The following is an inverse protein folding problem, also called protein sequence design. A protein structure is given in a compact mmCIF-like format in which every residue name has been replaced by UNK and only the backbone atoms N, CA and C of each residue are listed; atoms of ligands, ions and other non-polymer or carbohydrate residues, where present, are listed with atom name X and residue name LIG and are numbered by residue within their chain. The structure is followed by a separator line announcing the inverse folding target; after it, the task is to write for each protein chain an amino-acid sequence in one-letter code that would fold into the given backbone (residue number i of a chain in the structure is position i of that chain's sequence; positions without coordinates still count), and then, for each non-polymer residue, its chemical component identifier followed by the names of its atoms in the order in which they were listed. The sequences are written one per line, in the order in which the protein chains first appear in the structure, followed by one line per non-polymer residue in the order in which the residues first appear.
data_IF_794658799126
#
_entry.id   IF_794658799126
#
_cell.length_a   1.000
_cell.length_b   1.000
_cell.length_c   1.000
_cell.angle_alpha   90.00
_cell.angle_beta   90.00
_cell.angle_gamma   90.00
#
_symmetry.space_group_name_H-M   'P 1'
#
loop_
_entity.id
_entity.type
_entity.pdbx_description
1 polymer ?
#
# COMPACT_ATOMS: atom_id res chain seq x y z
N UNK A 1 -2.40 -5.59 -27.72
CA UNK A 1 -3.13 -6.03 -25.77
C UNK A 1 -3.42 -7.18 -25.70
N UNK A 2 -3.61 -7.90 -24.15
CA UNK A 2 -4.01 -9.02 -24.15
C UNK A 2 -5.20 -8.80 -23.78
N UNK A 3 -6.44 -9.84 -23.75
CA UNK A 3 -7.97 -9.68 -24.00
C UNK A 3 -8.08 -10.57 -22.50
N UNK A 4 -8.73 -9.91 -21.45
CA UNK A 4 -9.36 -10.44 -20.49
C UNK A 4 -10.62 -10.42 -20.48
N UNK A 5 -11.31 -11.79 -19.89
CA UNK A 5 -13.41 -11.98 -20.04
C UNK A 5 -13.29 -11.47 -17.88
N UNK A 6 -13.93 -10.92 -17.74
CA UNK A 6 -14.00 -10.93 -16.20
C UNK A 6 -15.91 -10.96 -16.08
N UNK A 7 -15.85 -11.50 -15.42
CA UNK A 7 -17.56 -11.37 -14.98
C UNK A 7 -18.35 -10.08 -13.94
N UNK A 8 -18.83 -9.04 -14.68
CA UNK A 8 -19.13 -7.88 -13.82
C UNK A 8 -20.59 -8.05 -13.60
N UNK A 9 -21.08 -7.78 -12.65
CA UNK A 9 -22.31 -7.46 -11.75
C UNK A 9 -23.61 -6.32 -12.84
N UNK A 10 -24.96 -6.75 -13.29
CA UNK A 10 -25.50 -5.83 -13.96
C UNK A 10 -25.32 -4.00 -13.39
N UNK A 11 -25.39 -4.33 -11.92
CA UNK A 11 -25.71 -2.93 -11.34
C UNK A 11 -24.00 -2.41 -11.43
N UNK A 12 -22.85 -3.09 -11.74
CA UNK A 12 -21.86 -2.23 -12.09
C UNK A 12 -21.56 -2.24 -13.39
N UNK A 13 -22.27 -2.58 -13.78
CA UNK A 13 -22.00 -2.57 -15.87
C UNK A 13 -22.86 -1.04 -16.25
N UNK A 14 -24.13 -0.97 -15.41
CA UNK A 14 -24.97 0.01 -15.29
C UNK A 14 -24.18 1.60 -14.91
N UNK A 15 -23.13 1.23 -14.06
CA UNK A 15 -22.54 2.29 -13.72
C UNK A 15 -21.80 2.96 -14.66
N UNK A 16 -20.72 1.68 -15.12
CA UNK A 16 -19.84 1.99 -16.30
C UNK A 16 -20.53 2.43 -17.30
N UNK A 17 -21.59 1.88 -17.87
CA UNK A 17 -22.10 2.46 -18.67
C UNK A 17 -22.36 3.64 -18.89
N UNK A 18 -23.59 4.33 -17.69
CA UNK A 18 -22.82 5.85 -17.68
C UNK A 18 -22.26 6.67 -17.62
N UNK A 19 -21.19 6.16 -17.05
CA UNK A 19 -19.87 6.93 -16.62
C UNK A 19 -19.15 7.20 -18.29
N UNK A 20 -18.82 5.72 -18.86
CA UNK A 20 -18.34 6.01 -20.28
C UNK A 20 -19.57 7.36 -20.99
N UNK A 21 -20.71 7.28 -20.84
CA UNK A 21 -21.33 8.45 -21.71
C UNK A 21 -20.92 9.84 -21.04
N UNK A 22 -20.80 9.83 -19.84
CA UNK A 22 -20.90 11.47 -19.11
C UNK A 22 -19.48 11.90 -19.68
N UNK A 23 -18.26 10.65 -19.87
CA UNK A 23 -17.00 11.06 -20.02
C UNK A 23 -16.63 11.06 -21.58
N UNK A 24 -17.89 10.92 -22.80
CA UNK A 24 -17.40 9.77 -24.12
C UNK A 24 -16.08 9.43 -24.00
N UNK A 25 -15.96 8.45 -23.46
CA UNK A 25 -15.31 7.52 -23.67
C UNK A 25 -15.84 5.63 -23.79
N UNK A 26 -15.06 4.99 -24.29
CA UNK A 26 -15.51 3.78 -24.31
C UNK A 26 -15.53 3.21 -23.32
N UNK A 27 -16.43 1.97 -23.08
CA UNK A 27 -16.53 0.92 -22.00
C UNK A 27 -14.75 0.30 -21.49
N UNK A 28 -14.36 0.04 -22.35
CA UNK A 28 -12.88 -0.35 -22.20
C UNK A 28 -12.26 0.89 -21.66
N UNK A 29 -11.81 1.98 -22.18
CA UNK A 29 -11.20 2.96 -21.69
C UNK A 29 -11.56 3.10 -19.97
N UNK A 30 -12.97 3.45 -19.48
CA UNK A 30 -13.02 3.60 -18.30
C UNK A 30 -12.73 2.73 -17.43
N UNK A 31 -13.09 1.33 -17.86
CA UNK A 31 -12.63 -0.19 -17.12
C UNK A 31 -11.32 -0.19 -16.67
N UNK A 32 -10.18 0.31 -18.21
CA UNK A 32 -8.55 0.89 -17.86
C UNK A 32 -8.60 1.49 -16.94
N UNK A 33 -9.05 3.11 -16.85
CA UNK A 33 -8.66 4.10 -15.93
C UNK A 33 -9.09 3.27 -14.61
N UNK A 34 -10.32 2.74 -14.41
CA UNK A 34 -10.52 2.29 -12.86
C UNK A 34 -9.70 1.54 -12.30
N UNK A 35 -9.29 0.64 -13.17
CA UNK A 35 -8.52 -0.33 -12.87
C UNK A 35 -6.85 0.08 -12.36
N UNK A 36 -6.37 0.95 -13.20
CA UNK A 36 -5.28 1.56 -12.79
C UNK A 36 -5.34 2.35 -11.50
N UNK A 37 -6.66 3.06 -11.47
CA UNK A 37 -6.46 3.87 -10.08
C UNK A 37 -6.75 2.72 -9.23
N UNK A 38 -7.38 1.91 -9.34
CA UNK A 38 -8.04 1.05 -8.21
C UNK A 38 -6.99 0.25 -7.63
N UNK A 39 -5.69 -0.61 -8.73
CA UNK A 39 -4.80 -1.50 -8.23
C UNK A 39 -4.20 -1.02 -6.82
N UNK A 40 -3.35 0.25 -6.35
CA UNK A 40 -3.16 0.49 -6.00
C UNK A 40 -3.79 0.87 -4.44
N UNK A 41 -5.21 0.95 -4.75
CA UNK A 41 -5.93 1.03 -3.37
C UNK A 41 -6.23 -0.71 -3.04
N UNK A 42 -6.10 -0.85 -3.72
CA UNK A 42 -6.25 -2.81 -3.05
C UNK A 42 -5.12 -3.55 -2.97
N UNK A 43 -3.54 -3.50 -3.13
CA UNK A 43 -2.36 -3.01 -2.89
C UNK A 43 -2.18 -2.82 -1.72
N UNK A 44 -2.72 -1.75 -1.36
CA UNK A 44 -2.47 -1.02 0.19
C UNK A 44 -3.14 -2.25 1.31
N UNK A 45 -4.21 -3.03 1.11
CA UNK A 45 -5.28 -3.53 2.26
C UNK A 45 -4.41 -4.67 2.33
N UNK A 46 -3.47 -5.16 1.98
CA UNK A 46 -2.71 -6.76 2.24
C UNK A 46 -1.33 -6.36 2.60
N UNK A 47 -0.58 -5.03 2.19
CA UNK A 47 0.85 -4.89 2.02
C UNK A 47 1.21 -3.94 3.17
N UNK A 48 0.47 -3.44 3.70
CA UNK A 48 1.15 -2.02 4.02
C UNK A 48 1.87 -2.45 5.41
N UNK A 49 1.90 -2.99 5.96
CA UNK A 49 2.95 -3.80 7.21
C UNK A 49 4.14 -3.93 6.48
N UNK A 50 4.23 -4.92 5.47
CA UNK A 50 5.02 -4.88 4.57
C UNK A 50 6.19 -4.07 4.18
N UNK A 51 5.19 -3.31 3.01
CA UNK A 51 6.15 -2.13 3.01
C UNK A 51 6.35 -0.67 3.46
N UNK A 52 5.84 -0.84 4.98
CA UNK A 52 6.62 -0.19 6.26
C UNK A 52 7.73 -0.70 6.40
N UNK A 53 7.52 -1.91 6.79
CA UNK A 53 8.83 -2.79 7.19
C UNK A 53 10.08 -2.51 6.24
N UNK A 54 9.52 -2.67 4.97
CA UNK A 54 10.86 -2.36 3.91
C UNK A 54 11.16 -1.15 4.02
N UNK A 55 10.66 0.30 3.79
CA UNK A 55 10.95 1.65 4.34
C UNK A 55 11.84 1.68 5.95
N UNK A 56 11.57 1.30 6.49
CA UNK A 56 12.40 1.40 7.90
C UNK A 56 13.81 0.40 7.50
N UNK A 57 13.49 -0.20 6.70
CA UNK A 57 14.71 -1.51 6.22
C UNK A 57 15.57 -0.31 5.19
N UNK A 58 14.73 0.13 4.66
CA UNK A 58 16.05 1.55 4.07
C UNK A 58 16.97 2.15 4.32
N UNK A 59 15.88 3.03 5.21
CA UNK A 59 16.10 3.76 6.56
C UNK A 59 17.18 3.34 6.72
N UNK A 60 17.42 2.26 7.75
CA UNK A 60 17.97 2.00 8.78
C UNK A 60 19.78 1.35 7.61
N UNK A 61 19.24 0.72 6.73
CA UNK A 61 20.35 0.87 5.61
C UNK A 61 21.17 2.05 5.30
N UNK A 62 20.55 3.30 4.90
CA UNK A 62 20.96 4.41 4.33
C UNK A 62 21.97 4.79 5.61
N UNK A 63 21.67 4.87 6.90
CA UNK A 63 22.08 5.38 8.04
C UNK A 63 23.05 4.57 8.89
N UNK A 64 23.49 3.26 8.26
CA UNK A 64 24.17 2.20 9.00
C UNK A 64 22.99 2.47 10.28
N UNK A 65 22.15 2.13 10.66
CA UNK A 65 21.46 1.96 11.92
C UNK A 65 21.40 0.65 12.55
N UNK A 66 21.86 0.19 13.56
CA UNK A 66 22.60 -1.23 13.96
C UNK A 66 21.37 -0.99 15.39
N UNK A 67 20.38 -2.29 15.59
CA UNK A 67 19.97 -2.56 16.50
C UNK A 67 21.33 -2.76 17.83
N UNK A 68 20.41 -2.69 19.63
CA UNK A 68 21.85 -3.12 20.49
C UNK A 68 21.96 -4.97 20.19
N UNK A 69 23.25 -5.33 20.39
CA UNK A 69 23.05 -6.89 20.28
C UNK A 69 22.25 -7.39 20.73
N UNK A 70 21.97 -7.26 22.04
CA UNK A 70 20.69 -7.62 23.68
C UNK A 70 19.54 -7.17 23.21
N UNK A 71 19.26 -6.68 22.50
CA UNK A 71 18.12 -6.05 21.53
C UNK A 71 16.69 -7.03 22.33
N UNK A 72 16.30 -8.28 22.15
CA UNK A 72 16.09 -9.25 22.63
C UNK A 72 15.47 -9.47 24.41
N UNK A 73 17.34 -9.16 24.79
CA UNK A 73 16.99 -9.71 26.19
C UNK A 73 16.44 -8.66 27.04
N UNK A 74 16.62 -7.26 26.52
CA UNK A 74 16.58 -5.94 27.30
C UNK A 74 15.47 -5.13 26.24
N UNK A 75 14.39 -5.98 25.90
CA UNK A 75 13.56 -4.87 25.35
C UNK A 75 12.43 -4.49 25.65
N UNK A 76 12.42 -4.59 27.26
CA UNK A 76 11.95 -3.38 27.45
C UNK A 76 12.77 -2.25 28.39
N UNK A 77 13.64 -2.17 28.31
CA UNK A 77 14.45 -1.94 29.35
C UNK A 77 14.89 0.09 28.06
N UNK A 78 14.55 -0.73 26.91
CA UNK A 78 15.13 0.38 25.44
C UNK A 78 14.07 0.78 25.21
N UNK A 79 12.45 -0.01 25.07
CA UNK A 79 11.45 0.65 24.89
C UNK A 79 10.59 1.38 26.19
N UNK A 80 10.98 1.20 26.63
CA UNK A 80 10.43 1.63 27.78
C UNK A 80 10.72 2.18 29.36
N UNK A 81 12.40 1.66 29.48
CA UNK A 81 13.52 2.16 30.90
C UNK A 81 13.82 3.78 30.71
N UNK A 82 14.09 3.92 29.03
CA UNK A 82 14.83 4.97 29.23
C UNK A 82 13.92 6.15 27.89
N UNK A 83 13.89 7.05 28.37
CA UNK A 83 13.41 8.65 27.55
C UNK A 83 14.67 9.07 26.75
N UNK A 84 14.34 8.59 25.65
CA UNK A 84 15.05 9.01 23.96
C UNK A 84 15.08 10.26 23.76
N UNK A 85 13.79 11.07 24.50
CA UNK A 85 13.70 12.40 24.45
C UNK A 85 14.61 13.29 24.89
N UNK A 86 15.68 12.86 25.95
CA UNK A 86 16.15 13.99 26.64
C UNK A 86 17.75 13.05 26.44
N UNK A 87 18.65 14.04 25.60
CA UNK A 87 19.70 13.96 25.61
C UNK A 87 20.41 14.44 27.19
N UNK A 88 20.74 13.11 27.45
CA UNK A 88 22.03 12.97 28.99
C UNK A 88 23.29 13.42 28.22
#
# INVERSE_FOLDING_TARGET
MLKTYLYVPEELDEKITLTAKIQNKSKAEVIRQALEKGIPAVQSEGTASAQILFKIAQIGRRYNIKGPKDASERMDEYLWGKDWSKNE
#
